data_IF_387505530090
#
_entry.id   IF_387505530090
#
_cell.length_a   1.000
_cell.length_b   1.000
_cell.length_c   1.000
_cell.angle_alpha   90.00
_cell.angle_beta   90.00
_cell.angle_gamma   90.00
#
_symmetry.space_group_name_H-M   'P 1'
#
loop_
_entity.id
_entity.type
_entity.pdbx_description
1 polymer ?
#
# COMPACT_ATOMS: atom_id res chain seq x y z
N UNK A 1 0.35 20.33 -15.58
CA UNK A 1 -0.46 20.35 -14.31
C UNK A 1 -1.19 19.16 -14.09
N UNK A 2 -2.50 19.70 -15.19
CA UNK A 2 -3.80 18.51 -15.07
C UNK A 2 -2.93 17.23 -15.97
N UNK A 3 -1.99 17.72 -17.36
CA UNK A 3 -1.23 16.21 -17.70
C UNK A 3 -0.29 15.34 -16.29
N UNK A 4 0.06 15.88 -15.57
CA UNK A 4 0.58 15.37 -14.27
C UNK A 4 -0.11 14.61 -13.70
N UNK A 5 -1.25 14.93 -13.16
CA UNK A 5 -2.42 14.39 -12.80
C UNK A 5 -2.61 13.28 -12.82
N UNK A 6 -3.13 13.09 -14.49
CA UNK A 6 -3.60 12.44 -15.54
C UNK A 6 -2.48 11.08 -15.90
N UNK A 7 -1.03 11.41 -15.34
CA UNK A 7 -0.02 10.64 -15.94
C UNK A 7 0.23 9.86 -14.40
N UNK A 8 -0.40 10.29 -13.25
CA UNK A 8 -0.71 10.30 -11.94
C UNK A 8 -1.41 8.90 -11.84
N UNK A 9 -2.35 9.54 -12.50
CA UNK A 9 -3.34 8.80 -12.33
C UNK A 9 -3.46 7.18 -13.22
N UNK A 10 -2.97 7.09 -14.21
CA UNK A 10 -2.35 6.24 -15.40
C UNK A 10 -1.82 5.37 -14.61
N UNK A 11 -0.60 5.82 -14.12
CA UNK A 11 0.33 5.40 -13.86
C UNK A 11 -0.04 4.24 -12.18
N UNK A 12 -0.91 5.03 -11.80
CA UNK A 12 -1.57 4.13 -10.36
C UNK A 12 -2.86 2.77 -10.91
N UNK A 13 -2.72 2.85 -12.13
CA UNK A 13 -3.68 2.03 -12.81
C UNK A 13 -3.11 0.90 -13.55
N UNK A 14 -1.52 1.42 -13.86
CA UNK A 14 -0.79 0.63 -14.68
C UNK A 14 -0.07 0.05 -13.70
N UNK A 15 0.25 0.09 -12.50
CA UNK A 15 0.92 -0.96 -11.97
C UNK A 15 -0.16 -1.77 -11.27
N UNK A 16 -1.41 -1.47 -11.11
CA UNK A 16 -2.20 -2.22 -10.56
C UNK A 16 -2.14 -3.24 -11.64
N UNK A 17 -2.33 -3.11 -12.73
CA UNK A 17 -2.17 -3.88 -14.02
C UNK A 17 -1.24 -5.03 -14.20
N UNK A 18 -0.03 -4.40 -13.75
CA UNK A 18 1.27 -5.06 -13.67
C UNK A 18 1.84 -5.45 -12.82
N UNK A 19 0.79 -5.25 -11.53
CA UNK A 19 1.11 -6.20 -10.53
C UNK A 19 1.54 -7.51 -10.55
N UNK A 20 1.01 -8.33 -11.84
CA UNK A 20 1.40 -9.99 -11.80
C UNK A 20 3.36 -9.84 -11.92
N UNK A 21 3.47 -8.97 -13.24
CA UNK A 21 5.06 -9.15 -13.98
C UNK A 21 5.28 -8.57 -12.56
N UNK A 22 5.48 -7.39 -11.65
CA UNK A 22 6.42 -7.27 -10.90
C UNK A 22 6.45 -8.51 -9.87
N UNK A 23 5.41 -9.13 -9.07
CA UNK A 23 5.70 -10.17 -8.55
C UNK A 23 5.88 -11.05 -8.86
N UNK A 24 5.85 -11.94 -10.02
CA UNK A 24 6.76 -12.49 -10.38
C UNK A 24 8.54 -12.33 -10.80
N UNK A 25 8.52 -11.13 -11.30
CA UNK A 25 10.31 -11.03 -11.20
C UNK A 25 10.73 -10.97 -9.45
N UNK A 26 10.08 -11.36 -8.49
CA UNK A 26 10.66 -11.72 -6.86
C UNK A 26 10.11 -13.62 -7.21
N UNK A 27 11.13 -14.02 -7.85
CA UNK A 27 11.95 -15.15 -7.67
C UNK A 27 11.44 -15.56 -6.03
N UNK A 28 10.90 -17.06 -6.19
CA UNK A 28 10.66 -18.07 -5.18
C UNK A 28 11.05 -17.90 -3.69
N UNK A 29 12.51 -17.34 -3.75
CA UNK A 29 13.21 -17.72 -3.08
C UNK A 29 13.96 -16.45 -2.50
N UNK A 30 13.00 -15.71 -1.95
CA UNK A 30 13.40 -14.53 -0.95
C UNK A 30 13.61 -15.23 0.46
N UNK A 31 14.84 -14.68 0.93
CA UNK A 31 15.62 -15.14 2.27
C UNK A 31 14.81 -14.37 3.63
N UNK A 32 13.87 -13.29 3.27
CA UNK A 32 12.76 -12.95 3.94
C UNK A 32 11.59 -13.51 4.22
N UNK A 33 11.26 -13.92 3.02
CA UNK A 33 10.09 -14.91 3.09
C UNK A 33 10.00 -15.69 3.86
N UNK A 34 11.21 -17.12 3.37
CA UNK A 34 11.58 -17.93 3.56
C UNK A 34 11.95 -18.06 5.77
N UNK A 35 12.36 -16.74 5.98
CA UNK A 35 12.51 -16.29 7.93
C UNK A 35 10.95 -16.27 8.21
N UNK A 36 10.21 -15.73 7.62
CA UNK A 36 9.12 -15.30 7.93
C UNK A 36 8.05 -16.73 7.49
N UNK A 37 8.19 -17.23 7.15
CA UNK A 37 7.12 -18.77 6.97
C UNK A 37 7.78 -19.66 8.30
N UNK A 38 9.19 -19.58 8.55
CA UNK A 38 9.82 -20.97 9.41
C UNK A 38 9.25 -19.77 10.77
N UNK A 39 8.81 -18.97 10.89
CA UNK A 39 8.49 -18.08 12.47
C UNK A 39 7.08 -18.41 12.63
N UNK A 40 6.44 -18.88 14.06
CA UNK A 40 5.58 -19.55 14.71
C UNK A 40 4.77 -18.15 14.95
N UNK A 41 5.04 -17.06 15.29
CA UNK A 41 4.51 -16.26 16.09
C UNK A 41 3.80 -15.19 14.52
N UNK A 42 4.51 -15.52 13.37
CA UNK A 42 3.98 -14.94 12.06
C UNK A 42 3.06 -15.87 11.28
N UNK A 43 2.83 -17.07 12.07
CA UNK A 43 1.63 -17.97 11.57
C UNK A 43 0.21 -18.01 12.40
N UNK A 44 0.07 -16.71 13.29
CA UNK A 44 -0.85 -16.16 14.25
C UNK A 44 -1.07 -15.03 13.13
N UNK A 45 -2.50 -14.92 13.11
CA UNK A 45 -3.36 -14.03 12.17
C UNK A 45 -3.22 -12.08 12.99
N UNK A 46 -3.58 -12.54 14.29
CA UNK A 46 -3.24 -11.37 14.96
C UNK A 46 -1.84 -10.49 14.65
N UNK A 47 -0.95 -11.20 14.96
CA UNK A 47 0.11 -10.99 15.50
C UNK A 47 0.62 -10.44 13.96
N UNK A 48 0.38 -11.36 12.96
CA UNK A 48 1.23 -10.96 11.52
C UNK A 48 0.19 -9.77 10.50
N UNK A 49 -1.13 -9.77 11.34
CA UNK A 49 -2.19 -8.43 10.83
C UNK A 49 -1.38 -7.51 10.94
N UNK A 50 -1.30 -7.49 12.49
CA UNK A 50 -0.49 -6.04 13.03
C UNK A 50 1.26 -5.55 12.92
N UNK A 51 1.83 -6.60 12.39
CA UNK A 51 3.19 -6.59 11.69
C UNK A 51 3.23 -6.16 10.07
N UNK A 52 1.94 -6.01 9.31
CA UNK A 52 1.63 -5.41 8.21
C UNK A 52 1.15 -4.38 8.52
N UNK A 53 -0.09 -3.89 9.39
CA UNK A 53 0.33 -2.73 9.69
C UNK A 53 1.13 -1.18 10.27
N UNK A 54 2.09 -2.22 10.82
CA UNK A 54 3.49 -1.52 10.87
C UNK A 54 4.35 -1.52 9.85
N UNK A 55 4.15 -2.39 9.58
CA UNK A 55 5.15 -2.38 8.03
C UNK A 55 4.56 -0.72 7.21
N UNK A 56 3.15 -1.36 6.65
CA UNK A 56 2.33 0.07 5.84
C UNK A 56 2.86 1.25 6.53
N UNK A 57 2.55 1.38 7.67
CA UNK A 57 2.80 2.45 8.56
C UNK A 57 4.40 3.13 8.26
N UNK A 58 4.92 2.29 8.56
CA UNK A 58 6.58 2.34 8.06
C UNK A 58 6.80 3.15 7.06
N UNK A 59 6.53 2.24 5.86
CA UNK A 59 6.51 2.44 4.52
C UNK A 59 6.38 3.71 4.12
N UNK A 60 4.82 4.14 4.63
CA UNK A 60 4.03 5.31 4.46
C UNK A 60 4.94 6.66 4.95
N UNK A 61 5.30 5.94 6.32
CA UNK A 61 6.14 7.20 6.84
C UNK A 61 7.28 7.78 6.18
N UNK A 62 8.18 6.68 6.25
CA UNK A 62 9.46 6.88 5.56
C UNK A 62 9.06 7.94 4.30
N UNK A 63 8.28 7.17 3.19
CA UNK A 63 7.86 8.07 2.26
C UNK A 63 7.41 9.53 2.42
N UNK A 64 6.56 9.67 3.12
CA UNK A 64 6.68 11.17 4.06
C UNK A 64 7.69 11.97 4.32
N UNK A 65 8.35 10.96 4.95
CA UNK A 65 9.65 12.11 5.43
C UNK A 65 10.99 12.06 4.39
N UNK A 66 10.81 11.45 2.78
CA UNK A 66 11.77 11.64 1.58
C UNK A 66 10.93 12.50 1.22
N UNK A 67 9.77 12.65 1.18
CA UNK A 67 9.10 13.50 0.12
C UNK A 67 9.13 15.05 1.04
N UNK A 68 9.55 15.06 2.33
CA UNK A 68 9.36 16.03 2.64
C UNK A 68 11.05 16.70 2.80
N UNK A 69 12.23 16.21 2.72
CA UNK A 69 13.27 16.74 2.66
C UNK A 69 13.85 16.67 1.29
N UNK A 70 12.91 16.24 0.03
CA UNK A 70 13.08 16.24 -1.02
C UNK A 70 12.00 17.96 -1.37
N UNK A 71 11.35 18.39 -0.46
CA UNK A 71 11.03 19.89 -0.75
C UNK A 71 12.15 20.95 -0.34
N UNK A 72 13.19 20.32 0.61
CA UNK A 72 14.07 21.20 0.56
C UNK A 72 14.94 21.56 -1.16
N UNK A 73 15.07 20.50 -1.51
CA UNK A 73 15.59 20.31 -2.58
C UNK A 73 14.79 21.00 -3.43
N UNK A 74 15.43 22.23 -4.28
CA UNK A 74 14.19 22.30 -5.65
C UNK A 74 14.67 21.73 -7.05
N UNK A 75 15.02 20.70 -6.82
CA UNK A 75 14.83 19.40 -8.10
C UNK A 75 13.33 19.24 -8.73
N UNK A 76 12.38 19.73 -9.92
CA UNK A 76 11.50 19.27 -10.10
C UNK A 76 11.24 17.79 -10.33
N UNK A 77 10.05 17.20 -10.33
CA UNK A 77 9.41 15.68 -10.37
C UNK A 77 10.30 14.92 -9.88
N UNK A 78 11.49 14.79 -9.31
CA UNK A 78 11.85 13.66 -8.24
C UNK A 78 10.69 13.21 -7.45
N UNK A 79 9.81 13.81 -6.97
CA UNK A 79 8.69 13.37 -5.94
C UNK A 79 8.36 12.06 -6.74
N UNK A 80 8.52 12.49 -8.03
CA UNK A 80 7.32 11.35 -8.60
C UNK A 80 7.72 9.74 -8.80
N UNK A 81 9.77 10.08 -8.47
CA UNK A 81 10.39 8.43 -8.63
C UNK A 81 10.17 7.92 -7.49
N UNK A 82 10.39 8.84 -6.14
CA UNK A 82 9.99 8.50 -4.54
C UNK A 82 8.51 7.97 -4.47
N UNK A 83 7.47 8.26 -5.13
CA UNK A 83 6.32 8.09 -5.13
C UNK A 83 6.18 6.67 -5.97
N UNK A 84 6.66 6.54 -7.11
CA UNK A 84 6.67 4.84 -7.62
C UNK A 84 7.39 3.91 -6.94
N UNK A 85 8.70 4.44 -6.49
CA UNK A 85 9.48 3.24 -5.91
C UNK A 85 8.50 3.09 -4.30
N UNK A 86 8.36 3.76 -3.63
CA UNK A 86 7.54 3.56 -2.78
C UNK A 86 6.33 2.50 -2.99
N UNK A 87 5.36 2.84 -4.14
CA UNK A 87 4.07 1.83 -4.03
C UNK A 87 4.82 0.12 -4.83
N UNK A 88 6.09 0.31 -5.45
CA UNK A 88 6.19 -0.69 -5.83
C UNK A 88 7.16 -1.27 -4.54
N UNK A 89 7.58 -0.99 -4.01
CA UNK A 89 8.25 -1.39 -2.24
C UNK A 89 6.98 -2.36 -1.54
N UNK A 90 5.72 -1.20 -1.20
CA UNK A 90 4.70 -1.78 -1.06
C UNK A 90 4.45 -3.22 -1.28
N UNK A 91 3.91 -3.02 -2.46
CA UNK A 91 3.55 -4.08 -3.70
C UNK A 91 4.46 -5.69 -3.52
N UNK A 92 5.78 -5.13 -3.44
CA UNK A 92 6.33 -6.67 -3.04
C UNK A 92 6.46 -7.27 -1.44
N UNK A 93 6.69 -5.97 -0.82
CA UNK A 93 6.54 -6.49 0.77
C UNK A 93 4.80 -7.54 1.14
N UNK A 94 4.02 -7.02 0.53
CA UNK A 94 2.15 -7.61 0.56
C UNK A 94 2.68 -9.03 -0.13
N UNK A 95 3.36 -9.16 -1.37
CA UNK A 95 3.49 -10.15 -1.97
C UNK A 95 3.99 -11.23 -1.55
N UNK A 96 5.40 -10.72 -0.40
CA UNK A 96 6.55 -11.99 0.55
C UNK A 96 5.37 -12.23 1.39
N UNK A 97 4.74 -11.09 2.40
CA UNK A 97 3.54 -11.40 3.26
C UNK A 97 2.61 -12.75 2.94
N UNK A 98 1.90 -12.21 1.82
CA UNK A 98 1.30 -13.34 0.96
C UNK A 98 1.85 -14.82 1.01
N UNK A 99 2.69 -14.94 0.43
CA UNK A 99 3.55 -16.03 0.24
C UNK A 99 4.05 -16.61 1.20
N UNK A 100 4.65 -15.93 2.25
CA UNK A 100 4.75 -16.57 3.44
C UNK A 100 3.87 -17.21 4.64
N UNK A 101 2.63 -16.68 4.45
CA UNK A 101 1.77 -16.99 5.00
C UNK A 101 1.29 -18.56 5.31
N UNK A 102 1.03 -19.07 6.01
CA UNK A 102 0.45 -20.69 6.04
C UNK A 102 -0.37 -21.20 6.28
N UNK A 103 -1.06 -20.28 7.25
CA UNK A 103 -2.69 -20.39 8.17
C UNK A 103 -3.93 -20.17 7.04
N UNK A 104 -4.88 -21.04 7.37
CA UNK A 104 -6.07 -21.01 6.78
C UNK A 104 -6.48 -19.72 6.33
N UNK A 105 -7.78 -19.84 4.85
CA UNK A 105 -7.82 -18.79 4.58
C UNK A 105 -9.08 -17.89 5.06
N UNK A 106 -9.80 -18.30 6.20
CA UNK A 106 -10.49 -17.28 6.64
C UNK A 106 -9.41 -16.42 7.90
N UNK A 107 -8.69 -17.12 8.38
CA UNK A 107 -7.91 -16.22 9.17
C UNK A 107 -6.79 -15.45 8.48
N UNK A 108 -6.47 -15.76 7.11
CA UNK A 108 -5.74 -14.83 6.05
C UNK A 108 -6.39 -13.59 6.00
N UNK A 109 -8.02 -13.65 5.35
CA UNK A 109 -8.37 -12.45 5.38
C UNK A 109 -8.63 -11.75 6.74
N UNK A 110 -8.63 -12.06 7.96
CA UNK A 110 -8.54 -11.21 9.12
C UNK A 110 -7.38 -10.35 8.86
N UNK A 111 -6.43 -11.17 9.13
CA UNK A 111 -4.91 -10.64 9.22
C UNK A 111 -4.67 -9.33 7.70
N UNK A 112 -5.48 -9.91 6.75
CA UNK A 112 -5.45 -8.68 5.49
C UNK A 112 -6.28 -7.27 5.82
N UNK A 113 -7.60 -7.89 6.49
CA UNK A 113 -7.88 -6.56 7.32
C UNK A 113 -7.21 -5.77 8.06
N UNK A 114 -6.69 -6.37 9.11
CA UNK A 114 -5.89 -5.80 10.36
C UNK A 114 -4.41 -5.19 9.56
N UNK A 115 -4.02 -5.73 8.71
CA UNK A 115 -2.78 -4.94 8.35
C UNK A 115 -3.26 -3.79 6.87
N UNK A 116 -4.38 -4.15 6.35
CA UNK A 116 -5.04 -2.97 5.56
C UNK A 116 -5.72 -1.81 6.20
N UNK A 117 -6.00 -2.37 7.15
CA UNK A 117 -6.81 -1.21 8.19
C UNK A 117 -6.00 0.21 8.31
N UNK A 118 -4.41 0.12 8.30
CA UNK A 118 -3.68 1.52 8.31
C UNK A 118 -4.31 2.53 6.90
N UNK A 119 -4.73 2.08 6.10
CA UNK A 119 -4.77 2.66 4.64
C UNK A 119 -6.39 3.18 4.89
N UNK A 120 -6.69 2.64 5.73
CA UNK A 120 -8.37 2.76 5.89
C UNK A 120 -8.21 3.39 7.43
N UNK A 121 -7.84 4.34 7.84
CA UNK A 121 -7.87 4.95 9.23
C UNK A 121 -7.06 6.38 8.53
N UNK A 122 -6.31 6.43 7.68
CA UNK A 122 -5.77 7.45 7.38
C UNK A 122 -6.72 7.90 6.16
N UNK A 123 -7.67 7.08 5.19
CA UNK A 123 -8.89 7.34 4.68
C UNK A 123 -9.65 8.53 5.20
N UNK A 124 -10.14 8.00 6.21
CA UNK A 124 -11.19 8.25 7.70
C UNK A 124 -10.61 9.82 7.93
N UNK A 125 -8.86 10.10 8.39
CA UNK A 125 -8.74 11.20 8.79
C UNK A 125 -8.47 11.81 7.28
N UNK A 126 -8.02 12.06 6.64
CA UNK A 126 -8.01 12.70 5.05
C UNK A 126 -9.77 13.45 4.81
N UNK A 127 -10.70 12.27 5.40
CA UNK A 127 -11.94 12.32 4.65
C UNK A 127 -12.67 13.53 6.09
N UNK A 128 -12.23 13.13 7.33
CA UNK A 128 -12.80 13.94 8.36
C UNK A 128 -11.87 15.68 7.69
N UNK A 129 -10.79 15.36 7.57
CA UNK A 129 -10.02 16.63 6.74
C UNK A 129 -10.54 17.72 5.73
N UNK A 130 -10.94 17.16 5.02
CA UNK A 130 -11.90 17.51 4.22
C UNK A 130 -13.39 18.09 4.27
N UNK A 131 -13.90 17.00 4.84
CA UNK A 131 -15.29 18.19 5.20
C UNK A 131 -14.72 19.46 6.33
N UNK A 132 -13.64 18.82 7.12
CA UNK A 132 -13.32 20.51 7.74
C UNK A 132 -12.61 21.10 7.64
N UNK A 133 -12.45 21.23 6.07
CA UNK A 133 -11.62 22.47 5.13
C UNK A 133 -12.30 23.99 5.99
N UNK A 134 -11.08 24.45 6.38
CA UNK A 134 -11.48 26.04 6.67
C UNK A 134 -10.29 27.05 6.17
N UNK A 135 -10.06 27.72 5.22
CA UNK A 135 -8.98 29.18 4.61
C UNK A 135 -8.22 29.24 6.05
N UNK A 136 -7.09 29.42 5.75
CA UNK A 136 -6.02 29.85 6.44
C UNK A 136 -6.39 31.50 6.99
N UNK A 137 -6.47 31.91 6.03
CA UNK A 137 -6.58 33.82 5.67
C UNK A 137 -7.79 34.06 4.96
N UNK A 138 -8.67 34.87 5.33
CA UNK A 138 -9.76 35.66 4.85
C UNK A 138 -9.44 35.80 3.35
N UNK A 139 -9.99 35.40 2.29
CA UNK A 139 -9.92 35.23 0.88
C UNK A 139 -8.49 34.14 0.27
N UNK A 140 -8.23 33.46 1.27
CA UNK A 140 -7.74 32.26 0.64
C UNK A 140 -8.80 31.17 0.14
N UNK A 141 -8.23 30.81 -1.21
CA UNK A 141 -8.68 29.60 -1.86
C UNK A 141 -8.39 28.15 -1.26
N UNK A 142 -9.85 27.79 -0.77
CA UNK A 142 -9.46 26.16 -0.19
C UNK A 142 -9.19 25.01 -1.40
N UNK A 143 -9.54 25.77 -2.83
CA UNK A 143 -9.75 24.51 -3.72
C UNK A 143 -8.46 23.54 -3.88
N UNK A 144 -7.06 24.49 -3.61
CA UNK A 144 -6.10 23.61 -3.84
C UNK A 144 -6.08 22.46 -2.45
N UNK A 145 -6.33 22.65 -1.28
CA UNK A 145 -6.64 21.97 -0.34
C UNK A 145 -7.12 21.17 -0.47
N UNK A 146 -8.34 21.28 -1.06
CA UNK A 146 -9.54 20.44 -1.13
C UNK A 146 -8.64 18.98 -2.06
N UNK A 147 -8.39 19.54 -3.56
CA UNK A 147 -7.96 19.08 -4.25
C UNK A 147 -6.59 18.04 -3.62
N UNK A 148 -5.71 18.45 -3.03
CA UNK A 148 -4.57 18.07 -1.85
C UNK A 148 -5.44 16.63 -1.15
N UNK A 149 -6.61 16.80 -0.63
CA UNK A 149 -7.05 16.48 0.41
C UNK A 149 -7.81 14.84 -0.30
N UNK A 150 -8.49 15.38 -1.68
CA UNK A 150 -9.12 14.23 -2.33
C UNK A 150 -8.49 13.40 -2.63
N UNK A 151 -7.08 13.82 -3.41
CA UNK A 151 -6.09 12.79 -4.02
C UNK A 151 -5.53 11.71 -2.99
N UNK A 152 -5.45 12.92 -2.03
CA UNK A 152 -4.72 11.54 -0.40
C UNK A 152 -5.97 10.62 -0.46
N UNK A 153 -7.02 10.74 -0.65
CA UNK A 153 -8.24 9.94 0.05
C UNK A 153 -8.60 9.03 -0.96
N UNK A 154 -8.66 9.26 -2.00
CA UNK A 154 -8.33 8.16 -3.32
C UNK A 154 -6.79 7.03 -3.39
N UNK A 155 -5.21 7.75 -3.21
CA UNK A 155 -4.38 7.50 -3.03
C UNK A 155 -4.50 6.14 -1.53
N UNK A 156 -5.16 6.51 -0.66
CA UNK A 156 -5.67 5.60 0.38
C UNK A 156 -6.57 4.37 0.32
N UNK A 157 -7.52 4.87 -0.45
CA UNK A 157 -8.35 4.03 -0.96
C UNK A 157 -7.79 2.77 -1.45
N UNK A 158 -7.45 3.38 -2.29
CA UNK A 158 -6.55 2.20 -3.49
C UNK A 158 -5.42 1.83 -2.68
N UNK A 159 -4.52 2.19 -2.07
CA UNK A 159 -3.89 1.26 -1.06
C UNK A 159 -4.88 0.21 -0.26
N UNK A 160 -5.49 0.44 0.34
CA UNK A 160 -6.66 -0.31 1.26
C UNK A 160 -7.32 -1.54 0.12
N UNK A 161 -7.04 -1.26 -0.49
CA UNK A 161 -8.11 -2.11 -1.55
C UNK A 161 -7.30 -3.09 -2.19
N UNK A 162 -6.09 -2.44 -2.35
CA UNK A 162 -4.84 -3.50 -3.33
C UNK A 162 -4.04 -3.99 -2.30
N UNK A 163 -3.71 -3.66 -1.06
CA UNK A 163 -3.41 -4.39 -0.22
C UNK A 163 -4.14 -5.51 0.47
N UNK A 164 -5.24 -5.13 0.92
CA UNK A 164 -6.79 -6.16 1.10
C UNK A 164 -6.18 -7.35 0.28
N UNK A 165 -6.76 -6.99 -1.41
CA UNK A 165 -6.97 -8.01 -2.39
C UNK A 165 -5.63 -8.60 -2.38
N UNK A 166 -4.37 -8.27 -2.66
CA UNK A 166 -2.81 -8.84 -2.20
C UNK A 166 -2.61 -10.22 -1.40
N UNK A 167 -2.98 -9.36 -0.25
CA UNK A 167 -2.77 -9.98 1.25
C UNK A 167 -3.52 -11.16 1.44
N UNK A 168 -4.68 -10.62 1.09
CA UNK A 168 -5.92 -11.55 1.72
C UNK A 168 -6.40 -12.51 0.39
N UNK A 169 -6.14 -12.09 -0.51
CA UNK A 169 -6.73 -13.61 -1.70
C UNK A 169 -5.33 -13.84 -2.63
N UNK A 170 -4.85 -14.91 -2.37
CA UNK A 170 -4.42 -15.77 -3.05
C UNK A 170 -4.45 -16.12 -4.02
N UNK A 171 -3.76 -16.48 -5.16
CA UNK A 171 -3.99 -17.30 -6.08
C UNK A 171 -3.05 -18.79 -5.89
N UNK A 172 -3.79 -19.51 -4.91
CA UNK A 172 -3.05 -20.59 -4.73
C UNK A 172 -3.32 -21.39 -5.83
N UNK A 173 -1.96 -22.08 -6.88
CA UNK A 173 -2.07 -23.36 -7.25
C UNK A 173 -3.09 -24.09 -7.09
N UNK A 174 -4.06 -24.07 -7.89
CA UNK A 174 -4.71 -25.14 -7.47
C UNK A 174 -3.86 -27.00 -7.26
N UNK A 175 -3.64 -26.97 -6.02
CA UNK A 175 -3.12 -28.20 -6.00
C UNK A 175 -4.39 -29.64 -6.73
N UNK A 176 -4.15 -29.56 -7.67
CA UNK A 176 -4.57 -30.57 -8.42
C UNK A 176 -3.99 -31.97 -8.01
N UNK A 177 -4.57 -32.25 -6.70
CA UNK A 177 -4.70 -33.75 -6.62
C UNK A 177 -4.89 -35.00 -7.62
N UNK A 178 -3.82 -35.15 -7.32
CA UNK A 178 -3.68 -36.66 -8.60
C UNK A 178 -4.10 -37.96 -7.87
N UNK A 179 -4.58 -38.00 -6.69
CA UNK A 179 -4.94 -39.21 -6.41
C UNK A 179 -5.21 -40.26 -7.73
N UNK A 180 -3.65 -41.00 -7.81
CA UNK A 180 -3.33 -42.37 -7.97
C UNK A 180 -2.72 -43.48 -7.63
#
# INVERSE_FOLDING_TARGET
MTLIFLLGLIGVVLILFFKSSVVSFLGENNKFGMVLKNTSWFQNFWISGLFLFFMNGLLFFLTCLVLYILMAFLIPYVHLIVMAVAVITSLVLWSIINKSWQGKRKDRLKMAAIGSSFYLILTVIFLYKYVTIEPYFPGDDTFMRALGLFLAIMVTFVAFTACFVITGFSKGKAQIQFHA
#
